data_IF_896316294694
#
_entry.id   IF_896316294694
#
_cell.length_a   1.000
_cell.length_b   1.000
_cell.length_c   1.000
_cell.angle_alpha   90.00
_cell.angle_beta   90.00
_cell.angle_gamma   90.00
#
_symmetry.space_group_name_H-M   'P 1'
#
loop_
_entity.id
_entity.type
_entity.pdbx_description
1 polymer ?
#
# COMPACT_ATOMS: atom_id res chain seq x y z
N UNK A 1 -7.04 -2.06 -1.92
CA UNK A 1 -6.56 -1.28 -0.77
C UNK A 1 -7.09 -1.74 0.19
N UNK A 2 -6.11 -2.13 0.80
CA UNK A 2 -6.33 -3.08 2.46
C UNK A 2 -7.88 -2.55 3.69
N UNK A 3 -8.34 -2.75 3.66
CA UNK A 3 -9.03 -2.45 5.17
C UNK A 3 -9.60 -3.79 6.19
N UNK A 4 -9.68 -2.97 7.24
CA UNK A 4 -9.95 -4.01 7.88
C UNK A 4 -10.80 -3.90 8.66
N UNK A 5 -12.15 -4.75 9.11
CA UNK A 5 -13.12 -4.23 9.96
C UNK A 5 -13.52 -3.99 10.93
N UNK A 6 -13.98 -3.20 11.02
CA UNK A 6 -14.23 -2.03 12.59
C UNK A 6 -15.49 -2.54 12.93
N UNK A 7 -16.78 -2.53 12.16
CA UNK A 7 -18.15 -3.54 12.82
C UNK A 7 -17.93 -5.06 13.36
N UNK A 8 -18.75 -5.84 13.89
CA UNK A 8 -18.64 -6.53 14.84
C UNK A 8 -18.62 -7.95 13.38
N UNK A 9 -19.61 -7.77 12.06
CA UNK A 9 -19.57 -8.46 11.31
C UNK A 9 -20.28 -7.78 9.98
N UNK A 10 -20.23 -7.61 8.77
CA UNK A 10 -20.53 -7.60 7.63
C UNK A 10 -20.48 -8.79 6.70
N UNK A 11 -22.19 -8.86 5.91
CA UNK A 11 -22.29 -9.79 5.11
C UNK A 11 -21.48 -9.56 3.94
N UNK A 12 -20.84 -10.39 2.61
CA UNK A 12 -19.90 -10.04 1.68
C UNK A 12 -21.15 -10.92 0.01
N UNK A 13 -21.65 -10.08 -0.06
CA UNK A 13 -22.80 -10.81 -1.28
C UNK A 13 -22.07 -11.27 -3.19
N UNK A 14 -22.63 -12.13 -3.40
CA UNK A 14 -22.24 -12.68 -4.83
C UNK A 14 -22.64 -11.28 -5.72
N UNK A 15 -23.51 -10.16 -5.24
CA UNK A 15 -23.65 -9.22 -6.44
C UNK A 15 -24.30 -7.68 -5.80
N UNK A 16 -24.18 -6.64 -6.69
CA UNK A 16 -24.51 -5.69 -6.16
C UNK A 16 -26.30 -5.28 -5.51
N UNK A 17 -26.74 -6.58 -4.69
CA UNK A 17 -27.39 -6.76 -4.89
C UNK A 17 -28.46 -7.25 -3.17
N UNK A 18 -29.09 -6.44 -2.75
CA UNK A 18 -29.07 -6.91 -0.80
C UNK A 18 -29.84 -8.50 -0.93
N UNK A 19 -30.81 -8.61 -1.94
CA UNK A 19 -31.56 -9.78 -2.31
C UNK A 19 -30.62 -11.43 -2.46
N UNK A 20 -29.71 -10.88 -3.01
CA UNK A 20 -28.70 -12.07 -3.34
C UNK A 20 -27.72 -12.75 -1.47
N UNK A 21 -27.63 -14.35 -2.08
CA UNK A 21 -27.03 -14.78 -1.21
C UNK A 21 -26.28 -14.35 -0.85
N UNK A 22 -25.48 -13.99 0.32
CA UNK A 22 -24.36 -13.90 1.23
C UNK A 22 -23.35 -15.16 0.65
N UNK A 23 -22.43 -14.26 0.65
CA UNK A 23 -21.24 -15.84 -0.20
C UNK A 23 -20.07 -15.97 0.84
N UNK A 24 -20.39 -14.71 1.97
CA UNK A 24 -18.89 -14.80 3.42
C UNK A 24 -19.58 -14.00 3.96
N UNK A 25 -19.25 -14.00 5.12
CA UNK A 25 -19.20 -12.90 6.66
C UNK A 25 -17.94 -12.13 6.60
N UNK A 26 -17.36 -10.81 6.71
CA UNK A 26 -16.32 -10.61 7.24
C UNK A 26 -16.66 -10.59 8.61
N UNK A 27 -15.70 -10.95 9.40
CA UNK A 27 -15.32 -10.19 10.89
C UNK A 27 -14.99 -9.03 10.91
N UNK A 28 -15.13 -8.91 12.51
CA UNK A 28 -13.85 -7.69 13.03
C UNK A 28 -12.66 -7.96 13.23
N UNK A 29 -11.85 -6.76 12.74
CA UNK A 29 -10.22 -7.02 12.70
C UNK A 29 -9.85 -7.82 11.56
N UNK A 30 -10.73 -8.42 10.59
CA UNK A 30 -10.62 -9.30 9.50
C UNK A 30 -9.86 -8.42 8.35
N UNK A 31 -8.81 -8.92 7.46
CA UNK A 31 -8.08 -7.79 6.39
C UNK A 31 -8.93 -8.39 5.31
N UNK A 32 -9.41 -7.09 4.36
CA UNK A 32 -10.21 -7.17 2.89
C UNK A 32 -9.20 -6.29 2.09
N UNK A 33 -9.40 -6.83 0.84
CA UNK A 33 -8.40 -6.11 -0.29
C UNK A 33 -9.91 -5.47 -0.81
N UNK A 34 -10.08 -3.91 -0.82
CA UNK A 34 -11.57 -3.29 -1.07
C UNK A 34 -10.84 -2.82 -2.64
N UNK A 35 -11.86 -2.81 -3.78
CA UNK A 35 -11.72 -2.28 -5.21
C UNK A 35 -12.32 -1.58 -4.97
N UNK A 36 -13.33 -1.36 -6.55
CA UNK A 36 -14.23 -0.62 -7.17
C UNK A 36 -15.44 -0.38 -6.27
N UNK A 37 -15.65 1.15 -5.91
CA UNK A 37 -17.02 1.99 -5.55
C UNK A 37 -17.83 1.90 -6.65
N UNK A 38 -19.46 1.54 -6.56
CA UNK A 38 -19.78 1.58 -6.79
C UNK A 38 -21.12 2.37 -6.47
N UNK A 39 -21.82 3.33 -7.32
CA UNK A 39 -23.23 3.93 -6.95
C UNK A 39 -24.29 3.66 -7.73
N UNK A 40 -25.26 2.98 -7.27
CA UNK A 40 -26.61 2.72 -7.91
C UNK A 40 -27.58 4.12 -7.84
N UNK A 41 -28.74 4.33 -8.90
CA UNK A 41 -29.53 5.07 -9.10
C UNK A 41 -30.16 5.63 -7.42
N UNK A 42 -30.47 4.23 -6.64
CA UNK A 42 -31.06 4.27 -5.28
C UNK A 42 -30.24 5.34 -4.49
N UNK A 43 -29.10 6.08 -4.52
CA UNK A 43 -27.97 6.22 -3.98
C UNK A 43 -27.96 4.88 -2.73
N UNK A 44 -27.60 3.74 -3.21
CA UNK A 44 -26.96 2.81 -2.69
C UNK A 44 -25.22 2.53 -3.45
N UNK A 45 -24.45 2.42 -2.52
CA UNK A 45 -23.23 2.44 -2.31
C UNK A 45 -22.59 1.11 -1.97
N UNK A 46 -21.84 0.65 -3.13
CA UNK A 46 -21.28 -0.71 -2.75
C UNK A 46 -19.69 -1.06 -3.46
N UNK A 47 -19.21 -1.43 -2.74
CA UNK A 47 -18.00 -1.53 -2.39
C UNK A 47 -17.10 -2.95 -2.91
N UNK A 48 -16.56 -3.35 -4.14
CA UNK A 48 -16.23 -4.49 -3.85
C UNK A 48 -15.03 -4.95 -3.16
N UNK A 49 -15.20 -6.37 -2.83
CA UNK A 49 -14.16 -6.95 -1.77
C UNK A 49 -13.81 -8.16 -2.22
N UNK A 50 -12.26 -8.34 -1.45
CA UNK A 50 -11.77 -9.83 -1.88
C UNK A 50 -11.21 -9.85 -0.88
N UNK A 51 -11.61 -11.17 -0.41
CA UNK A 51 -11.48 -11.75 0.77
C UNK A 51 -10.45 -12.50 0.54
N UNK A 52 -9.66 -13.04 1.87
CA UNK A 52 -8.12 -13.85 1.96
C UNK A 52 -7.79 -14.83 1.01
N UNK A 53 -8.78 -15.50 1.11
CA UNK A 53 -9.37 -16.88 -0.11
C UNK A 53 -9.37 -16.52 -1.36
N UNK A 54 -9.33 -15.24 -1.76
CA UNK A 54 -9.28 -14.43 -3.05
C UNK A 54 -10.71 -15.04 -4.15
N UNK A 55 -11.49 -15.09 -3.04
CA UNK A 55 -13.31 -14.99 -3.37
C UNK A 55 -13.64 -13.27 -3.62
N UNK A 56 -13.97 -13.11 -4.18
CA UNK A 56 -14.84 -12.05 -4.68
C UNK A 56 -16.10 -11.75 -4.46
N UNK A 57 -16.50 -10.37 -3.75
CA UNK A 57 -18.01 -10.66 -3.53
C UNK A 57 -18.33 -8.71 -3.07
N UNK A 58 -19.60 -8.12 -2.84
CA UNK A 58 -19.27 -6.52 -2.62
C UNK A 58 -20.29 -6.72 -1.38
N UNK A 59 -19.56 -5.29 -0.55
CA UNK A 59 -19.96 -4.97 1.06
C UNK A 59 -21.14 -3.63 0.15
N UNK A 60 -21.81 -3.71 1.15
CA UNK A 60 -22.11 -2.28 1.44
C UNK A 60 -21.73 -0.94 1.88
N UNK A 61 -21.50 -0.14 1.63
CA UNK A 61 -20.66 0.99 1.38
C UNK A 61 -20.88 1.94 2.80
N UNK A 62 -21.87 1.52 3.57
CA UNK A 62 -21.93 1.88 5.40
C UNK A 62 -21.21 1.26 6.37
N UNK A 63 -20.47 0.00 5.74
CA UNK A 63 -20.05 -0.76 6.25
C UNK A 63 -18.95 -0.20 6.92
N UNK A 64 -18.45 -0.32 8.35
CA UNK A 64 -17.37 0.54 9.11
C UNK A 64 -16.05 0.08 8.94
N UNK A 65 -15.38 0.21 8.00
CA UNK A 65 -13.64 0.09 7.32
C UNK A 65 -13.00 0.86 8.05
N UNK A 66 -11.63 0.52 8.41
CA UNK A 66 -10.61 1.66 8.52
C UNK A 66 -9.44 0.69 7.72
N UNK A 67 -8.75 1.90 7.08
CA UNK A 67 -7.88 2.41 6.10
C UNK A 67 -6.35 0.97 6.54
N UNK A 68 -6.03 -0.57 5.79
CA UNK A 68 -4.75 -0.14 6.61
C UNK A 68 -3.48 0.23 5.76
N UNK A 69 -3.05 1.16 6.72
CA UNK A 69 -1.78 1.62 6.19
C UNK A 69 -0.48 1.26 6.88
N UNK A 70 0.50 0.91 5.98
CA UNK A 70 1.90 0.89 6.19
C UNK A 70 1.86 2.33 6.62
N UNK A 71 2.80 2.81 7.96
CA UNK A 71 3.35 3.92 8.35
C UNK A 71 5.36 3.95 8.83
N UNK A 72 5.88 4.66 7.81
CA UNK A 72 7.29 4.53 9.02
C UNK A 72 7.08 6.16 10.32
N UNK A 73 8.02 5.09 10.73
CA UNK A 73 8.15 5.80 12.08
C UNK A 73 9.39 6.90 11.52
N UNK A 74 8.28 8.44 11.50
CA UNK A 74 9.55 9.56 11.70
C UNK A 74 10.10 9.86 12.95
N UNK A 75 9.59 9.58 14.20
CA UNK A 75 10.57 10.26 15.26
C UNK A 75 11.66 9.38 15.67
N UNK A 76 12.04 9.73 16.66
CA UNK A 76 13.62 9.06 17.42
C UNK A 76 13.07 8.13 17.94
N UNK A 77 12.37 8.37 19.04
CA UNK A 77 11.76 6.61 19.54
C UNK A 77 10.14 7.10 19.68
N UNK A 78 9.46 5.86 19.81
CA UNK A 78 8.32 6.20 20.41
C UNK A 78 7.96 4.43 21.01
N UNK A 79 7.30 4.92 22.26
CA UNK A 79 6.92 3.68 22.87
C UNK A 79 5.58 3.02 22.02
N UNK A 80 5.62 1.87 22.12
CA UNK A 80 4.48 0.81 21.82
C UNK A 80 3.51 0.25 23.28
N UNK A 81 2.68 0.65 23.28
CA UNK A 81 1.93 0.03 24.50
C UNK A 81 1.25 -0.93 24.73
N UNK A 82 0.88 -1.84 25.21
CA UNK A 82 0.20 -3.09 25.78
C UNK A 82 -1.59 -2.92 25.58
N UNK A 83 -2.15 -1.18 26.10
CA UNK A 83 -3.46 -1.17 26.02
C UNK A 83 -3.45 0.40 25.75
N UNK A 84 -4.21 1.24 25.22
CA UNK A 84 -4.46 2.92 24.47
C UNK A 84 -4.36 3.69 26.11
N UNK A 85 -3.32 3.34 27.17
CA UNK A 85 -3.27 4.16 28.33
C UNK A 85 -2.27 4.89 28.27
N UNK A 86 -1.52 6.30 29.39
CA UNK A 86 -0.26 6.75 29.23
C UNK A 86 -0.02 6.46 30.43
N UNK A 87 -0.33 4.74 31.21
CA UNK A 87 -0.18 3.98 32.10
C UNK A 87 -0.23 2.73 31.83
N UNK A 88 -0.07 2.64 30.04
CA UNK A 88 0.21 0.88 29.92
C UNK A 88 1.15 0.65 30.23
N UNK A 89 1.92 -0.78 30.02
CA UNK A 89 3.17 -1.27 29.88
C UNK A 89 3.47 -1.19 28.87
N UNK A 90 4.49 -0.67 28.26
CA UNK A 90 5.68 -0.53 27.20
C UNK A 90 6.09 -2.03 27.07
N UNK A 91 5.04 -2.25 25.59
CA UNK A 91 5.74 -3.37 25.01
C UNK A 91 7.15 -3.27 24.27
N UNK A 92 7.16 -2.25 23.34
CA UNK A 92 8.38 -2.24 22.95
C UNK A 92 8.44 -0.78 22.30
N UNK A 93 9.95 -0.31 22.52
CA UNK A 93 10.38 1.15 21.79
C UNK A 93 10.57 0.91 20.37
N UNK A 94 10.15 1.52 19.75
CA UNK A 94 10.02 1.43 18.48
C UNK A 94 11.25 2.49 17.93
N UNK A 95 11.99 2.46 16.54
CA UNK A 95 13.01 3.91 16.64
C UNK A 95 12.33 4.20 15.25
N UNK A 96 12.95 5.60 14.51
CA UNK A 96 13.05 6.22 13.37
C UNK A 96 13.23 5.23 12.49
N UNK A 97 12.61 5.27 11.46
CA UNK A 97 12.76 4.46 10.15
C UNK A 97 11.86 2.63 10.28
N UNK A 98 11.37 2.53 11.57
CA UNK A 98 10.56 2.00 11.49
C UNK A 98 9.53 1.48 11.24
N UNK A 99 8.71 0.57 10.02
CA UNK A 99 8.17 0.42 9.20
C UNK A 99 6.54 -0.79 10.33
N UNK A 100 5.75 0.26 10.92
CA UNK A 100 4.22 -0.55 11.24
C UNK A 100 2.97 -0.31 10.36
N UNK A 101 2.24 -1.78 10.49
CA UNK A 101 1.29 -1.69 10.03
C UNK A 101 0.05 -1.41 10.66
N UNK A 102 -0.59 -0.09 10.54
CA UNK A 102 -1.90 0.77 11.47
C UNK A 102 -2.92 0.02 10.25
N UNK A 103 -3.97 -0.47 11.67
CA UNK A 103 -4.52 -1.30 11.40
C UNK A 103 -6.45 -0.51 11.97
N UNK A 104 -6.04 0.42 13.18
CA UNK A 104 -7.15 0.74 13.60
C UNK A 104 -6.75 2.11 14.04
N UNK A 105 -7.47 3.19 14.51
CA UNK A 105 -7.76 3.98 15.37
C UNK A 105 -8.62 4.07 16.67
N UNK A 106 -8.22 3.87 17.83
CA UNK A 106 -8.87 3.99 19.29
C UNK A 106 -9.29 5.30 19.97
N UNK A 107 -10.03 5.54 20.36
CA UNK A 107 -10.13 7.21 21.11
C UNK A 107 -10.28 6.71 22.33
N UNK A 108 -10.24 7.38 23.21
CA UNK A 108 -10.30 6.97 24.94
C UNK A 108 -9.89 8.29 25.50
N UNK A 109 -10.36 8.63 26.88
CA UNK A 109 -10.26 9.75 27.54
C UNK A 109 -8.63 10.29 27.76
N UNK A 110 -7.68 9.41 27.48
CA UNK A 110 -6.15 9.76 27.42
C UNK A 110 -5.78 9.74 26.09
N UNK A 111 -6.07 9.81 25.25
CA UNK A 111 -6.67 10.68 23.79
C UNK A 111 -6.71 9.28 22.52
N UNK A 112 -6.05 9.50 21.41
CA UNK A 112 -6.15 9.10 20.07
C UNK A 112 -4.80 7.66 20.14
N UNK A 113 -5.27 6.79 20.02
CA UNK A 113 -3.82 5.74 19.77
C UNK A 113 -4.06 4.94 18.36
N UNK A 114 -3.34 4.84 17.81
CA UNK A 114 -3.35 3.94 16.42
C UNK A 114 -2.72 2.72 17.68
N UNK A 115 -3.64 1.64 16.72
CA UNK A 115 -3.63 -0.19 16.97
C UNK A 115 -2.75 -0.01 15.45
N UNK A 116 -1.66 -0.96 16.14
CA UNK A 116 -0.84 -1.68 14.66
C UNK A 116 0.15 -2.47 15.12
N UNK A 117 0.48 -3.17 14.24
CA UNK A 117 1.72 -4.56 13.99
C UNK A 117 3.12 -4.08 13.32
N UNK A 118 3.72 -4.73 14.57
CA UNK A 118 5.22 -4.26 13.64
C UNK A 118 5.84 -5.27 12.60
N UNK A 119 6.96 -5.32 12.09
CA UNK A 119 7.32 -6.34 11.00
C UNK A 119 8.08 -7.78 11.61
N UNK A 120 7.88 -7.77 13.70
CA UNK A 120 8.17 -8.92 14.15
C UNK A 120 7.02 -9.78 14.05
N UNK A 121 5.80 -9.26 13.93
CA UNK A 121 4.36 -9.40 14.50
C UNK A 121 3.68 -8.75 15.91
N UNK A 122 4.91 -8.13 16.60
CA UNK A 122 3.92 -7.45 17.94
C UNK A 122 3.30 -6.57 17.61
N UNK A 123 1.81 -6.74 18.24
CA UNK A 123 0.67 -5.66 18.04
C UNK A 123 0.76 -4.98 19.56
N UNK A 124 0.51 -3.48 19.45
CA UNK A 124 0.52 -3.04 20.47
C UNK A 124 -0.65 -1.47 19.68
N UNK A 125 -0.01 -0.53 20.64
CA UNK A 125 -0.66 0.73 20.52
C UNK A 125 0.05 2.21 20.60
N UNK A 126 0.03 3.26 19.82
CA UNK A 126 1.06 4.29 19.36
C UNK A 126 0.42 5.54 19.59
N UNK A 127 0.67 6.41 20.30
CA UNK A 127 -0.20 7.60 20.25
C UNK A 127 -0.29 8.51 18.88
N UNK A 128 -1.36 8.69 18.57
CA UNK A 128 -1.49 9.42 17.60
C UNK A 128 -0.81 10.74 17.28
N UNK A 129 -0.02 11.40 18.55
CA UNK A 129 0.89 12.16 18.02
C UNK A 129 2.29 12.15 17.38
N UNK A 130 2.06 10.20 17.44
CA UNK A 130 3.61 9.82 16.57
C UNK A 130 3.55 10.78 15.30
N UNK A 131 4.80 11.16 14.57
CA UNK A 131 4.76 11.01 12.92
C UNK A 131 4.95 10.18 11.90
N UNK A 132 3.97 9.87 11.10
CA UNK A 132 4.17 8.87 10.37
C UNK A 132 4.07 9.39 9.28
N UNK A 133 5.14 8.67 8.30
CA UNK A 133 5.07 8.69 6.98
C UNK A 133 4.63 7.74 6.10
N UNK A 134 3.68 7.58 5.21
CA UNK A 134 3.15 6.39 4.45
C UNK A 134 4.44 5.86 3.67
N UNK A 135 4.63 4.60 4.35
CA UNK A 135 5.93 3.57 3.75
C UNK A 135 5.10 3.69 2.33
N UNK A 136 6.15 3.61 1.67
CA UNK A 136 6.14 3.27 0.17
C UNK A 136 5.50 1.34 0.18
N UNK A 137 4.76 1.42 -0.87
CA UNK A 137 4.46 -0.35 -1.25
C UNK A 137 5.60 -0.20 -2.27
N UNK A 138 6.36 -1.09 -1.87
CA UNK A 138 7.71 -1.75 -3.21
C UNK A 138 6.48 -3.08 -3.36
N UNK A 139 6.21 -3.04 -4.66
CA UNK A 139 5.73 -4.18 -4.63
C UNK A 139 6.18 -4.87 -6.64
N UNK A 140 6.26 -6.23 -6.56
CA UNK A 140 7.20 -6.79 -7.68
C UNK A 140 6.50 -6.19 -9.00
N UNK A 141 4.82 -6.26 -9.10
CA UNK A 141 4.31 -5.38 -10.46
C UNK A 141 4.87 -3.76 -10.55
N UNK A 142 5.55 -2.98 -9.23
CA UNK A 142 5.37 -2.11 -9.89
C UNK A 142 7.08 -1.78 -10.49
N UNK A 143 7.98 -2.46 -9.65
CA UNK A 143 9.06 -2.66 -10.09
C UNK A 143 9.29 -3.31 -11.57
N UNK A 144 8.39 -4.15 -12.08
CA UNK A 144 8.47 -4.55 -13.30
C UNK A 144 7.65 -3.41 -14.05
N UNK A 145 6.89 -2.79 -13.94
CA UNK A 145 6.64 -1.92 -15.14
C UNK A 145 7.62 -0.82 -14.83
N UNK A 146 8.64 -0.43 -14.09
CA UNK A 146 9.20 0.79 -14.09
C UNK A 146 10.52 0.27 -14.83
N UNK A 147 11.12 -1.58 -14.49
CA UNK A 147 11.84 -1.77 -15.57
C UNK A 147 11.52 -1.83 -17.02
N UNK A 148 10.34 -2.30 -17.31
CA UNK A 148 10.04 -2.35 -18.73
C UNK A 148 9.88 -1.01 -19.23
N UNK A 149 8.93 0.50 -18.67
CA UNK A 149 9.23 1.83 -19.23
C UNK A 149 10.59 2.29 -18.92
N UNK A 150 11.68 1.65 -18.35
CA UNK A 150 12.89 2.29 -18.36
C UNK A 150 13.50 1.73 -19.87
N UNK A 151 13.05 0.48 -19.61
CA UNK A 151 13.51 -0.85 -21.54
C UNK A 151 13.53 0.33 -22.70
N UNK A 152 11.92 0.60 -22.54
CA UNK A 152 11.27 1.26 -23.61
C UNK A 152 11.79 2.93 -23.63
N UNK A 153 12.17 3.65 -22.48
CA UNK A 153 12.61 4.73 -22.89
C UNK A 153 13.99 4.69 -23.60
N UNK A 154 15.09 3.65 -23.12
CA UNK A 154 16.14 3.53 -23.62
C UNK A 154 16.38 3.17 -24.84
N UNK A 155 15.13 2.29 -25.97
CA UNK A 155 15.12 1.73 -26.93
C UNK A 155 14.54 3.29 -28.07
N UNK A 156 13.51 3.97 -27.37
CA UNK A 156 13.32 4.89 -28.38
C UNK A 156 14.37 5.87 -28.34
N UNK A 157 14.64 5.89 -27.42
CA UNK A 157 16.11 7.18 -27.41
C UNK A 157 17.03 6.64 -28.15
N UNK A 158 17.67 5.34 -28.39
CA UNK A 158 18.35 5.16 -29.06
C UNK A 158 18.03 5.00 -30.49
N UNK A 159 16.84 4.53 -30.32
CA UNK A 159 15.93 4.95 -32.37
C UNK A 159 16.56 6.45 -32.45
N UNK A 160 15.91 7.25 -31.81
CA UNK A 160 16.19 8.77 -31.99
C UNK A 160 17.68 8.63 -32.19
N UNK A 161 18.63 8.76 -31.70
CA UNK A 161 19.86 8.96 -31.91
C UNK A 161 20.37 8.97 -32.94
N UNK A 162 20.31 6.80 -33.08
CA UNK A 162 20.38 7.00 -34.86
C UNK A 162 19.70 7.55 -35.87
N UNK A 163 18.75 7.94 -35.79
CA UNK A 163 18.09 8.75 -36.69
C UNK A 163 18.51 9.70 -36.73
N UNK A 164 19.17 10.51 -35.11
CA UNK A 164 19.85 11.96 -35.77
C UNK A 164 20.88 11.70 -36.35
N UNK A 165 22.02 10.78 -36.51
CA UNK A 165 23.17 10.97 -36.83
C UNK A 165 23.13 10.74 -38.92
N UNK A 166 21.89 10.45 -39.43
CA UNK A 166 21.85 10.46 -40.46
C UNK A 166 21.36 11.62 -40.86
N UNK A 167 21.49 12.70 -39.91
CA UNK A 167 20.31 13.96 -40.91
C UNK A 167 22.18 14.65 -40.85
N UNK A 168 22.01 15.15 -41.71
CA UNK A 168 22.96 16.27 -42.19
C UNK A 168 23.02 17.56 -42.09
N UNK A 169 22.36 17.62 -41.02
CA UNK A 169 21.83 19.03 -39.84
C UNK A 169 21.69 18.69 -38.73
N UNK A 170 23.13 19.50 -38.13
CA UNK A 170 22.89 19.33 -36.45
C UNK A 170 22.16 19.82 -36.20
N UNK A 171 21.27 19.31 -34.95
CA UNK A 171 19.89 19.45 -34.79
C UNK A 171 19.88 19.03 -33.24
N UNK A 172 19.86 20.15 -32.49
CA UNK A 172 19.33 19.85 -30.56
C UNK A 172 19.05 18.81 -30.41
N UNK A 173 18.66 18.04 -31.37
CA UNK A 173 17.35 16.52 -31.34
C UNK A 173 18.59 15.36 -30.36
N UNK A 174 20.20 15.46 -30.60
CA UNK A 174 20.73 14.21 -29.85
C UNK A 174 20.93 14.55 -28.83
N UNK A 175 20.58 15.84 -28.10
CA UNK A 175 21.02 16.11 -26.73
C UNK A 175 19.49 15.30 -25.97
N UNK A 176 18.21 15.94 -26.96
CA UNK A 176 16.61 15.10 -26.59
C UNK A 176 17.12 13.51 -26.28
N UNK A 177 17.51 12.63 -27.71
CA UNK A 177 17.82 11.53 -26.97
C UNK A 177 18.37 10.70 -26.33
N UNK A 178 19.40 11.75 -25.74
CA UNK A 178 20.48 11.78 -24.36
C UNK A 178 19.87 11.59 -22.90
N UNK A 179 19.24 12.44 -23.17
CA UNK A 179 18.02 12.68 -22.08
C UNK A 179 16.98 11.14 -21.74
N UNK A 180 16.10 11.06 -23.13
CA UNK A 180 15.17 10.31 -22.62
C UNK A 180 15.83 8.69 -22.60
N UNK A 181 17.15 8.65 -23.22
CA UNK A 181 18.34 7.31 -22.60
C UNK A 181 18.63 7.42 -21.14
N UNK A 182 18.98 8.44 -20.79
CA UNK A 182 19.26 8.64 -19.09
C UNK A 182 17.97 8.57 -18.50
N UNK A 183 17.06 8.55 -18.57
CA UNK A 183 15.62 8.84 -17.71
C UNK A 183 15.36 7.61 -18.00
N UNK A 184 15.87 6.80 -19.04
CA UNK A 184 15.28 5.29 -19.02
C UNK A 184 15.89 4.60 -18.22
N UNK A 185 17.41 4.94 -18.20
CA UNK A 185 18.19 4.36 -17.13
C UNK A 185 17.80 4.49 -15.84
N UNK A 186 17.74 5.53 -15.59
CA UNK A 186 17.05 5.98 -13.94
C UNK A 186 15.90 4.98 -13.97
N UNK A 187 14.95 5.07 -14.52
CA UNK A 187 13.37 4.57 -13.83
C UNK A 187 13.68 2.79 -14.10
N UNK A 188 14.99 2.29 -14.81
CA UNK A 188 14.94 1.03 -15.07
C UNK A 188 16.23 0.50 -13.47
N UNK A 189 16.78 1.47 -13.03
CA UNK A 189 17.41 1.41 -12.28
C UNK A 189 16.69 1.35 -10.83
N UNK A 190 15.73 2.52 -11.30
CA UNK A 190 14.51 1.78 -9.36
C UNK A 190 13.84 1.50 -9.37
N UNK A 191 13.07 0.88 -10.81
CA UNK A 191 12.46 -0.56 -11.21
C UNK A 191 13.61 -2.03 -10.49
N UNK A 192 14.49 -1.80 -10.57
CA UNK A 192 15.85 -3.19 -10.13
C UNK A 192 16.18 -2.94 -8.53
N UNK A 193 16.09 -2.07 -8.49
CA UNK A 193 16.20 -1.37 -6.53
C UNK A 193 14.90 -1.99 -6.40
N UNK A 194 13.56 -1.82 -6.30
CA UNK A 194 12.50 -2.25 -5.42
C UNK A 194 12.68 -3.93 -6.12
N UNK A 195 12.94 -3.96 -7.13
CA UNK A 195 12.54 -5.84 -7.20
C UNK A 195 13.48 -6.67 -6.35
N UNK A 196 14.59 -6.07 -6.06
CA UNK A 196 16.05 -6.46 -5.03
C UNK A 196 15.59 -6.20 -3.83
N UNK A 197 14.77 -5.33 -3.62
CA UNK A 197 14.21 -4.84 -1.84
C UNK A 197 12.70 -6.13 -1.65
N UNK A 198 12.34 -6.26 -2.76
CA UNK A 198 11.24 -7.24 -2.46
C UNK A 198 11.72 -8.67 -2.66
N UNK A 199 12.56 -9.11 -3.48
CA UNK A 199 13.30 -10.26 -3.09
C UNK A 199 13.84 -10.99 -2.02
N UNK A 200 14.28 -9.78 -1.27
CA UNK A 200 14.86 -9.64 -0.03
C UNK A 200 14.12 -9.69 1.13
N UNK A 201 12.66 -9.06 0.84
CA UNK A 201 11.96 -9.43 1.98
C UNK A 201 11.00 -10.53 2.23
N UNK A 202 11.07 -10.96 1.09
CA UNK A 202 10.22 -12.50 0.79
C UNK A 202 11.11 -13.25 1.69
N UNK A 203 12.54 -13.67 1.10
CA UNK A 203 13.29 -14.65 1.33
C UNK A 203 13.31 -14.55 3.03
N UNK A 204 13.62 -13.50 3.26
CA UNK A 204 13.32 -13.18 5.32
C UNK A 204 12.06 -13.51 5.73
N UNK A 205 10.53 -14.05 4.91
CA UNK A 205 9.79 -14.75 5.35
C UNK A 205 9.68 -15.86 5.59
N UNK A 206 10.54 -16.63 4.58
CA UNK A 206 10.60 -18.21 4.74
C UNK A 206 11.48 -18.89 5.36
N UNK A 207 12.34 -18.45 5.83
CA UNK A 207 13.43 -18.90 6.79
C UNK A 207 13.06 -18.50 8.19
#
# INVERSE_FOLDING_TARGET
>A
MKAVLTEESTPVYASLDDQTISIATIHKGEIVELGKVTHKKNKEVWVAATLENGTQGYIHGDAKIYRVQKGQLMDKSIDMVDTPSKEANVLKTLTKGTIITITAVEKNDDGSWYRGTDESGATGYIPTTASFRVAPEFTRAGARKDMITGLIFIVVGTVLAILDTRSSQANGMVFLSYAVIFFGLLQGGQGLYEYLTVRKKEKAKQG
#
